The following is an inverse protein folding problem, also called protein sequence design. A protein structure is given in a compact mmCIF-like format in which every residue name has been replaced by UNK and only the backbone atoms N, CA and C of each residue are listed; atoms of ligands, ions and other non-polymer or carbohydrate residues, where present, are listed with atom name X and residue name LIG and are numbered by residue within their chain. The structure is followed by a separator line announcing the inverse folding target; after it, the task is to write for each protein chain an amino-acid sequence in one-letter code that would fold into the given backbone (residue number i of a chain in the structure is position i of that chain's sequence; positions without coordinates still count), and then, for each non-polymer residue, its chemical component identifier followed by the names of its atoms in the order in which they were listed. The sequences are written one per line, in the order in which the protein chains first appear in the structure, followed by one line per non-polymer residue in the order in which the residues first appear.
data_IF_572066887133
#
_entry.id   IF_572066887133
#
_cell.length_a   1.000
_cell.length_b   1.000
_cell.length_c   1.000
_cell.angle_alpha   90.00
_cell.angle_beta   90.00
_cell.angle_gamma   90.00
#
_symmetry.space_group_name_H-M   'P 1'
#
loop_
_entity.id
_entity.type
_entity.pdbx_description
1 polymer ?
#
# COMPACT_ATOMS: atom_id res chain seq x y z
N UNK A 1 17.87 -0.45 4.27
CA UNK A 1 17.56 0.28 3.41
C UNK A 1 17.88 1.72 4.18
N UNK A 2 17.87 2.88 3.24
CA UNK A 2 17.79 4.02 4.34
C UNK A 2 16.88 4.13 5.12
N UNK A 3 16.84 4.83 6.22
CA UNK A 3 15.85 5.42 7.36
C UNK A 3 15.49 6.83 6.84
N UNK A 4 14.15 7.13 6.38
CA UNK A 4 13.82 9.35 6.30
C UNK A 4 15.11 9.36 6.13
N UNK A 5 15.62 10.14 5.28
CA UNK A 5 16.71 11.52 4.84
C UNK A 5 15.88 12.73 4.84
N UNK A 6 14.60 12.92 4.84
CA UNK A 6 13.71 14.28 5.16
C UNK A 6 13.35 14.60 6.18
N UNK A 7 13.64 16.14 6.64
CA UNK A 7 12.75 16.34 7.97
C UNK A 7 11.61 16.36 8.53
N UNK A 8 10.88 16.42 9.74
CA UNK A 8 9.62 16.63 10.02
C UNK A 8 9.72 17.60 11.09
N UNK A 9 8.42 18.13 11.43
CA UNK A 9 8.01 18.80 12.47
C UNK A 9 8.52 20.32 12.45
N UNK A 10 8.32 20.44 13.12
CA UNK A 10 8.37 21.88 13.12
C UNK A 10 9.98 21.85 13.48
N UNK A 11 11.16 22.91 13.10
CA UNK A 11 12.25 23.26 13.56
C UNK A 11 12.60 23.80 14.53
N UNK A 12 13.20 23.14 15.24
CA UNK A 12 13.73 23.40 16.68
C UNK A 12 14.58 24.73 16.89
N UNK A 13 14.84 25.95 15.88
CA UNK A 13 14.71 26.92 15.83
C UNK A 13 13.91 27.71 16.00
N UNK A 14 12.61 27.27 15.45
CA UNK A 14 11.01 28.12 15.25
C UNK A 14 10.52 28.48 17.09
N UNK A 15 10.62 30.21 16.87
CA UNK A 15 10.58 30.46 18.07
C UNK A 15 8.90 30.38 18.30
N UNK A 16 7.78 29.78 18.75
CA UNK A 16 6.62 29.37 18.83
C UNK A 16 5.67 30.41 19.78
N UNK A 17 4.63 30.80 19.08
CA UNK A 17 3.81 31.85 19.92
C UNK A 17 2.81 30.96 20.68
N UNK A 18 1.82 31.79 21.27
CA UNK A 18 1.08 31.10 22.29
C UNK A 18 -0.48 31.65 21.52
N UNK A 19 -1.26 30.43 20.96
CA UNK A 19 -2.38 30.55 20.25
C UNK A 19 -3.07 31.26 21.21
N UNK A 20 -3.55 31.69 22.09
CA UNK A 20 -4.79 32.97 22.50
C UNK A 20 -4.42 34.30 22.39
N UNK A 21 -2.97 34.88 21.79
CA UNK A 21 -2.53 35.81 21.25
C UNK A 21 -3.03 36.18 19.77
N UNK A 22 -3.16 35.13 18.89
CA UNK A 22 -3.92 34.96 17.27
C UNK A 22 -4.55 36.41 17.46
N UNK A 23 -4.12 37.02 16.72
CA UNK A 23 -4.79 38.59 15.66
C UNK A 23 -5.02 38.44 14.52
N UNK A 24 -5.72 37.65 13.31
CA UNK A 24 -5.76 37.62 11.86
C UNK A 24 -7.22 37.52 11.69
N UNK A 25 -7.31 37.87 10.71
CA UNK A 25 -8.20 38.10 9.83
C UNK A 25 -9.26 36.87 9.52
N UNK A 26 -10.30 36.51 9.75
CA UNK A 26 -10.61 35.23 9.59
C UNK A 26 -10.58 34.08 10.45
N UNK A 27 -9.95 34.16 11.69
CA UNK A 27 -9.94 33.69 12.77
C UNK A 27 -9.92 34.04 14.03
N UNK A 28 -10.57 33.10 14.59
CA UNK A 28 -11.70 33.46 16.25
C UNK A 28 -10.74 33.08 17.42
N UNK A 29 -10.63 33.43 18.13
CA UNK A 29 -9.67 32.79 19.11
C UNK A 29 -10.76 32.26 20.23
N UNK A 30 -10.80 31.10 21.11
CA UNK A 30 -11.98 30.71 21.78
C UNK A 30 -10.96 30.42 23.07
N UNK A 31 -10.89 31.11 23.66
CA UNK A 31 -9.81 31.33 25.16
C UNK A 31 -10.66 30.28 26.57
N UNK A 32 -11.77 30.64 25.98
CA UNK A 32 -13.26 29.53 27.26
C UNK A 32 -12.70 27.94 26.89
N UNK A 33 -12.67 27.54 25.78
CA UNK A 33 -12.69 26.34 25.21
C UNK A 33 -10.93 25.63 24.99
N UNK A 34 -10.26 26.61 24.69
CA UNK A 34 -8.91 26.55 24.06
C UNK A 34 -9.21 25.58 22.79
N UNK A 35 -9.57 26.84 21.81
CA UNK A 35 -9.77 26.56 20.33
C UNK A 35 -9.58 27.51 19.58
N UNK A 36 -8.64 27.56 18.57
CA UNK A 36 -8.51 28.45 17.32
C UNK A 36 -9.36 27.49 16.01
N UNK A 37 -11.04 28.89 15.51
CA UNK A 37 -10.96 28.68 14.95
C UNK A 37 -11.20 29.66 13.27
N UNK A 38 -11.04 28.89 12.00
CA UNK A 38 -10.22 29.49 11.01
C UNK A 38 -11.71 29.28 10.08
N UNK A 39 -12.37 30.79 9.53
CA UNK A 39 -13.28 30.66 8.86
C UNK A 39 -13.25 31.71 7.75
N UNK A 40 -12.21 32.10 7.33
CA UNK A 40 -11.36 33.04 6.56
C UNK A 40 -10.87 31.79 5.50
N UNK A 41 -10.60 32.66 4.50
CA UNK A 41 -9.57 32.57 2.63
C UNK A 41 -8.51 32.65 3.41
N UNK A 42 -7.30 32.06 2.73
CA UNK A 42 -5.48 32.22 2.69
C UNK A 42 -5.33 32.58 3.71
N UNK A 43 -5.55 31.99 4.82
CA UNK A 43 -5.47 31.98 6.36
C UNK A 43 -3.96 30.95 6.45
N UNK A 44 -2.98 31.88 7.12
CA UNK A 44 -1.57 30.45 7.49
C UNK A 44 -1.64 30.41 9.04
N UNK A 45 -1.73 29.54 9.54
CA UNK A 45 -1.41 29.57 11.47
C UNK A 45 0.09 29.16 11.33
N UNK A 46 1.15 29.68 11.65
CA UNK A 46 2.35 29.46 11.58
C UNK A 46 3.19 29.86 12.83
N UNK A 47 3.86 28.84 13.39
CA UNK A 47 4.71 29.31 14.29
C UNK A 47 3.82 29.28 15.86
N UNK A 48 2.80 28.48 16.19
CA UNK A 48 2.19 28.62 17.61
C UNK A 48 2.62 27.01 18.48
N UNK A 49 2.17 27.22 19.55
CA UNK A 49 2.36 25.90 20.46
C UNK A 49 1.11 26.04 21.26
N UNK A 50 0.47 24.87 20.24
CA UNK A 50 -0.88 24.78 20.81
C UNK A 50 -0.86 23.34 21.98
N UNK A 51 0.78 23.11 22.63
CA UNK A 51 0.43 22.43 23.55
C UNK A 51 0.33 23.01 25.05
N UNK A 52 0.32 24.58 24.95
CA UNK A 52 -0.21 25.04 26.29
C UNK A 52 -1.49 24.91 26.53
N UNK A 53 -1.40 25.35 27.89
CA UNK A 53 -3.04 25.79 28.63
C UNK A 53 -3.72 24.24 28.42
N UNK A 54 -3.08 23.32 28.62
CA UNK A 54 -3.95 21.97 28.56
C UNK A 54 -4.18 21.68 27.30
N UNK A 55 -3.52 21.49 26.23
CA UNK A 55 -3.85 21.46 24.68
C UNK A 55 -4.86 22.34 23.97
N UNK A 56 -4.58 22.79 22.82
CA UNK A 56 -5.45 23.62 22.13
C UNK A 56 -5.65 22.76 20.82
N UNK A 57 -7.17 23.15 20.16
CA UNK A 57 -7.64 22.73 19.41
C UNK A 57 -7.30 23.42 18.27
N UNK A 58 -7.05 23.07 16.55
CA UNK A 58 -6.87 24.33 15.33
C UNK A 58 -8.47 23.57 14.77
N UNK A 59 -9.52 24.46 14.27
CA UNK A 59 -10.53 23.81 14.16
C UNK A 59 -10.78 24.74 12.54
N UNK A 60 -11.05 24.30 11.55
CA UNK A 60 -10.97 24.60 9.85
C UNK A 60 -12.43 24.73 9.64
N UNK A 61 -13.34 25.44 10.16
CA UNK A 61 -14.78 25.54 9.88
C UNK A 61 -15.12 26.07 8.46
N UNK A 62 -14.19 27.27 8.06
CA UNK A 62 -14.66 27.67 6.50
C UNK A 62 -13.23 28.05 5.93
N UNK A 63 -13.83 28.85 4.79
CA UNK A 63 -13.05 29.25 4.00
C UNK A 63 -11.90 28.17 3.17
N UNK A 64 -10.76 28.94 2.02
CA UNK A 64 -10.38 27.94 1.28
C UNK A 64 -8.85 28.60 1.34
N UNK A 65 -8.09 27.89 0.42
CA UNK A 65 -6.63 27.82 1.35
C UNK A 65 -6.02 28.04 2.24
N UNK A 66 -6.21 27.19 2.97
CA UNK A 66 -5.87 27.63 4.79
C UNK A 66 -4.46 26.61 5.13
N UNK A 67 -3.50 27.62 5.43
CA UNK A 67 -2.39 26.71 5.85
C UNK A 67 -1.94 26.42 7.27
N UNK A 68 -1.65 25.15 8.18
CA UNK A 68 -1.40 24.83 9.22
C UNK A 68 0.11 24.73 9.35
N UNK A 69 0.93 25.46 9.85
CA UNK A 69 2.47 25.20 9.62
C UNK A 69 3.27 25.28 10.93
N UNK A 70 4.63 24.91 11.01
CA UNK A 70 5.53 25.14 11.93
C UNK A 70 4.88 25.16 13.07
N UNK A 71 4.12 24.21 13.80
CA UNK A 71 3.84 24.49 15.10
C UNK A 71 3.86 23.21 15.34
N UNK A 72 3.32 23.30 16.85
CA UNK A 72 3.27 22.34 17.92
C UNK A 72 2.06 22.06 18.47
N UNK A 73 1.31 21.23 18.52
CA UNK A 73 -0.07 20.26 19.07
C UNK A 73 0.69 19.28 19.68
N UNK A 74 -0.12 19.12 21.25
CA UNK A 74 0.17 17.65 22.28
C UNK A 74 -1.67 18.21 22.67
N UNK A 75 -1.68 16.71 22.54
CA UNK A 75 -3.29 16.44 23.29
C UNK A 75 -3.00 16.54 24.81
N UNK A 76 -3.50 17.43 25.47
CA UNK A 76 -3.63 17.70 26.71
C UNK A 76 -5.08 17.23 27.70
N UNK A 77 -4.81 17.44 29.07
CA UNK A 77 -6.52 17.71 29.32
C UNK A 77 -7.53 18.07 28.76
N UNK A 78 -7.62 19.17 27.97
CA UNK A 78 -8.67 19.42 27.29
C UNK A 78 -9.26 18.91 26.05
N UNK A 79 -8.56 17.65 25.67
CA UNK A 79 -8.66 16.66 25.15
C UNK A 79 -9.06 16.79 23.76
N UNK A 80 -8.54 18.01 23.12
CA UNK A 80 -9.50 18.60 21.38
C UNK A 80 -8.51 17.14 20.55
N UNK A 81 -9.25 17.48 19.53
CA UNK A 81 -8.50 16.92 18.06
C UNK A 81 -7.86 18.45 17.86
N UNK A 82 -6.62 17.88 17.57
CA UNK A 82 -5.53 18.87 17.14
C UNK A 82 -5.65 20.02 16.10
N UNK A 83 -6.30 18.98 15.14
CA UNK A 83 -6.36 19.69 13.97
C UNK A 83 -7.38 18.99 13.41
N UNK A 84 -8.44 19.89 12.91
CA UNK A 84 -9.88 18.91 12.30
C UNK A 84 -10.47 20.38 11.18
N UNK A 85 -10.48 19.83 10.41
CA UNK A 85 -10.76 20.35 8.69
C UNK A 85 -12.65 20.18 8.82
N UNK A 86 -13.51 20.64 8.87
CA UNK A 86 -14.68 20.42 7.76
C UNK A 86 -14.92 20.62 6.99
N UNK A 87 -15.91 20.22 6.44
CA UNK A 87 -16.92 20.23 5.03
C UNK A 87 -17.31 21.39 4.71
N UNK A 88 -16.76 22.40 5.23
CA UNK A 88 -17.14 24.06 4.73
C UNK A 88 -15.60 24.58 4.45
N UNK A 89 -14.66 24.04 4.67
CA UNK A 89 -13.44 24.18 4.16
C UNK A 89 -12.59 23.61 2.89
N UNK A 90 -11.84 24.09 2.41
CA UNK A 90 -11.38 23.95 1.11
C UNK A 90 -10.02 24.35 0.63
N UNK A 91 -9.45 23.26 -0.07
CA UNK A 91 -8.14 23.79 0.06
C UNK A 91 -6.75 23.39 1.03
N UNK A 92 -6.56 22.84 1.77
CA UNK A 92 -6.19 23.44 3.38
C UNK A 92 -4.42 22.41 3.04
N UNK A 93 -3.69 23.17 3.87
CA UNK A 93 -2.17 22.50 4.20
C UNK A 93 -2.06 21.93 5.00
N UNK A 94 -1.77 21.02 5.94
CA UNK A 94 -0.99 20.54 6.87
C UNK A 94 0.60 19.98 6.84
N UNK A 95 1.42 20.72 7.20
CA UNK A 95 2.70 20.85 7.46
C UNK A 95 3.61 21.39 8.32
N UNK A 96 4.89 20.66 8.22
CA UNK A 96 6.34 20.91 9.11
C UNK A 96 5.55 20.77 10.71
N UNK A 97 4.53 20.16 11.29
CA UNK A 97 3.90 20.50 12.23
C UNK A 97 4.24 18.82 13.50
N UNK A 98 4.50 18.71 14.63
CA UNK A 98 4.41 18.60 15.64
C UNK A 98 3.21 18.24 15.67
N UNK A 99 2.51 17.05 15.92
CA UNK A 99 1.27 16.61 16.14
C UNK A 99 1.55 15.25 16.95
N UNK A 100 0.94 15.40 18.41
CA UNK A 100 1.13 14.40 19.63
C UNK A 100 0.08 14.11 20.03
N UNK A 101 -0.22 12.40 20.18
CA UNK A 101 -1.58 12.15 20.97
C UNK A 101 -1.54 12.26 22.54
N UNK A 102 0.03 12.27 22.89
CA UNK A 102 0.20 11.86 24.36
C UNK A 102 -0.05 10.54 24.89
N UNK A 103 -0.71 9.66 23.91
CA UNK A 103 -1.80 8.51 24.29
C UNK A 103 -2.67 9.19 25.33
N UNK A 104 -3.32 10.22 25.22
CA UNK A 104 -4.05 10.91 26.12
C UNK A 104 -5.47 11.06 25.03
N UNK A 105 -6.73 11.16 26.08
CA UNK A 105 -7.92 10.82 25.38
C UNK A 105 -8.69 11.48 24.27
N UNK A 106 -7.68 12.13 23.32
CA UNK A 106 -8.42 12.23 21.65
C UNK A 106 -8.66 11.19 20.79
N UNK A 107 -9.67 10.85 20.52
CA UNK A 107 -9.61 9.93 19.28
C UNK A 107 -9.25 9.44 18.27
N UNK A 108 -8.84 11.00 17.74
CA UNK A 108 -8.20 11.46 16.12
C UNK A 108 -7.43 12.49 16.63
N UNK A 109 -6.33 12.23 15.82
CA UNK A 109 -5.43 13.37 15.86
C UNK A 109 -5.72 14.39 14.59
N UNK A 110 -5.35 14.05 13.49
CA UNK A 110 -6.35 14.81 12.29
C UNK A 110 -7.41 14.39 11.70
N UNK A 111 -8.80 15.20 11.64
CA UNK A 111 -9.69 14.80 11.60
C UNK A 111 -9.87 15.31 9.66
N UNK A 112 -10.05 15.09 8.97
CA UNK A 112 -10.56 15.62 7.63
C UNK A 112 -11.94 15.50 6.95
N UNK A 113 -12.66 16.33 6.91
CA UNK A 113 -13.71 16.15 6.12
C UNK A 113 -13.96 17.74 4.34
N UNK A 114 -12.80 18.30 4.70
CA UNK A 114 -13.01 19.17 3.78
C UNK A 114 -13.18 19.01 2.29
N UNK A 115 -13.74 19.95 1.63
CA UNK A 115 -13.39 19.74 0.11
C UNK A 115 -12.16 20.17 -1.09
N UNK A 116 -12.25 20.04 -1.86
CA UNK A 116 -11.16 20.22 -3.01
C UNK A 116 -9.90 19.25 -2.30
N UNK A 117 -8.72 20.21 -1.88
CA UNK A 117 -7.33 18.82 -1.86
C UNK A 117 -6.78 19.82 -0.19
N UNK A 118 -6.95 18.78 0.04
CA UNK A 118 -6.02 18.66 1.83
C UNK A 118 -4.60 17.72 1.46
N UNK A 119 -3.68 18.67 1.85
CA UNK A 119 -2.48 17.62 1.47
C UNK A 119 -1.35 18.08 3.10
N UNK A 120 -1.28 17.05 3.51
CA UNK A 120 -0.63 16.58 5.05
C UNK A 120 0.70 16.20 4.54
N UNK A 121 2.31 16.77 4.80
CA UNK A 121 3.49 16.69 4.21
C UNK A 121 4.40 17.10 5.48
N UNK A 122 5.85 16.29 5.68
CA UNK A 122 6.42 16.73 6.30
C UNK A 122 6.28 16.92 8.04
N UNK A 123 4.89 16.17 8.38
CA UNK A 123 4.89 16.13 9.71
C UNK A 123 5.25 15.28 10.43
N UNK A 124 5.26 15.46 11.58
CA UNK A 124 5.45 14.57 12.57
C UNK A 124 4.35 14.18 13.60
N UNK A 125 3.42 12.53 13.20
CA UNK A 125 2.15 12.62 13.77
C UNK A 125 2.53 11.58 14.85
N UNK A 126 2.20 11.52 16.13
CA UNK A 126 2.24 10.29 17.19
C UNK A 126 1.63 10.15 18.16
N UNK A 127 1.68 8.85 18.93
CA UNK A 127 1.27 8.21 20.01
C UNK A 127 -0.26 8.90 20.32
N UNK A 128 -1.35 8.39 19.02
CA UNK A 128 -2.43 8.33 19.54
C UNK A 128 -3.28 7.48 20.06
N UNK A 129 -4.16 8.04 20.76
CA UNK A 129 -4.58 7.71 21.69
C UNK A 129 -5.60 6.04 20.50
N UNK A 130 -6.36 6.82 19.53
CA UNK A 130 -7.26 6.26 18.60
C UNK A 130 -6.43 6.44 17.56
N UNK A 131 -7.09 6.83 16.30
CA UNK A 131 -6.38 6.96 15.34
C UNK A 131 -5.32 8.51 15.17
N UNK A 132 -4.40 8.52 14.08
CA UNK A 132 -3.43 9.12 13.93
C UNK A 132 -4.59 10.15 12.87
N UNK A 133 -4.40 9.76 11.60
CA UNK A 133 -5.69 10.58 10.81
C UNK A 133 -6.92 9.55 10.74
N UNK A 134 -7.77 10.79 10.20
CA UNK A 134 -9.09 10.28 9.69
C UNK A 134 -9.32 11.00 8.34
N UNK A 135 -10.25 10.69 7.30
CA UNK A 135 -10.16 11.40 6.45
C UNK A 135 -11.86 11.10 5.91
N UNK A 136 -12.58 11.32 5.86
CA UNK A 136 -14.27 11.27 5.57
C UNK A 136 -14.53 12.42 4.19
N UNK A 137 -15.54 11.55 3.44
CA UNK A 137 -15.89 12.62 2.53
C UNK A 137 -17.89 12.33 2.54
N UNK A 138 -18.11 13.64 3.06
CA UNK A 138 -19.34 13.83 3.02
C UNK A 138 -19.86 14.85 1.99
N UNK A 139 -19.25 15.01 1.13
CA UNK A 139 -19.63 16.12 0.05
C UNK A 139 -19.63 15.31 -1.33
N UNK A 140 -17.76 14.79 -1.70
CA UNK A 140 -17.65 13.54 -2.77
C UNK A 140 -16.97 14.82 -3.38
N UNK A 141 -16.36 14.24 -4.05
CA UNK A 141 -15.16 14.51 -5.28
C UNK A 141 -13.47 15.43 -4.32
N UNK A 142 -13.68 15.07 -3.36
CA UNK A 142 -12.05 15.55 -2.30
C UNK A 142 -10.91 14.52 -2.97
N UNK A 143 -9.61 15.33 -2.63
CA UNK A 143 -8.59 14.85 -3.62
C UNK A 143 -7.53 14.70 -1.58
N UNK A 144 -7.05 13.74 -1.46
CA UNK A 144 -6.24 13.70 -0.10
C UNK A 144 -5.12 13.06 -0.46
N UNK A 145 -3.77 14.15 0.07
CA UNK A 145 -2.41 14.20 -0.16
C UNK A 145 -1.83 13.83 0.85
N UNK A 146 -1.41 12.87 1.49
CA UNK A 146 -0.11 12.49 2.39
C UNK A 146 1.01 11.98 1.97
N UNK A 147 1.81 12.94 2.17
CA UNK A 147 3.36 12.34 1.92
C UNK A 147 4.30 13.43 2.68
N UNK A 148 5.80 12.22 2.71
CA UNK A 148 6.84 12.50 3.56
C UNK A 148 6.10 12.89 4.83
N UNK A 149 5.48 12.66 5.84
CA UNK A 149 5.45 12.08 7.16
C UNK A 149 6.12 11.26 7.39
N UNK A 150 6.03 11.65 9.27
CA UNK A 150 6.46 10.56 9.85
C UNK A 150 5.10 10.32 10.71
N UNK A 151 4.24 9.06 10.96
CA UNK A 151 3.41 8.78 11.61
C UNK A 151 3.66 7.56 12.91
N UNK A 152 3.65 7.82 13.44
CA UNK A 152 4.06 7.08 14.88
C UNK A 152 3.26 6.35 15.68
N UNK A 153 2.81 5.08 16.09
CA UNK A 153 2.25 5.26 17.24
C UNK A 153 0.81 5.52 17.35
N UNK A 154 -0.33 4.41 16.71
CA UNK A 154 -1.41 4.83 16.98
C UNK A 154 -2.37 3.36 17.68
N UNK A 155 -3.89 3.64 18.44
CA UNK A 155 -4.28 2.77 19.37
C UNK A 155 -4.56 2.01 20.38
N UNK A 156 -3.14 3.23 21.10
CA UNK A 156 -3.03 3.29 22.13
C UNK A 156 -4.21 2.85 23.31
N UNK A 157 -5.52 3.64 23.19
CA UNK A 157 -6.42 2.90 23.83
C UNK A 157 -7.14 2.29 23.98
N UNK A 158 -6.44 1.21 22.92
CA UNK A 158 -7.66 0.23 21.99
C UNK A 158 -7.25 -1.28 22.72
N UNK A 159 -8.10 -1.85 22.80
CA UNK A 159 -8.21 -3.58 23.21
C UNK A 159 -8.06 -4.27 21.38
N UNK A 160 -7.49 -5.45 21.29
CA UNK A 160 -7.70 -6.26 19.83
C UNK A 160 -8.56 -5.94 19.30
N UNK A 161 -8.62 -5.84 18.44
CA UNK A 161 -9.74 -5.79 16.65
C UNK A 161 -10.38 -4.75 16.51
N UNK A 162 -10.04 -3.34 17.52
CA UNK A 162 -10.43 -2.18 17.23
C UNK A 162 -10.05 -1.26 16.37
N UNK A 163 -10.34 0.06 16.19
CA UNK A 163 -10.11 1.04 15.47
C UNK A 163 -8.96 2.05 15.47
N UNK A 164 -7.64 1.36 16.14
CA UNK A 164 -6.65 1.92 16.30
C UNK A 164 -5.60 2.38 14.72
N UNK A 165 -6.00 3.16 14.23
CA UNK A 165 -5.52 3.43 12.64
C UNK A 165 -4.26 4.41 12.66
N UNK A 166 -3.40 4.41 11.90
CA UNK A 166 -2.56 5.40 11.43
C UNK A 166 -3.30 6.06 10.35
N UNK A 167 -4.03 5.61 9.49
CA UNK A 167 -5.19 6.30 8.39
C UNK A 167 -6.50 5.54 8.58
N UNK A 168 -7.18 6.35 8.92
CA UNK A 168 -8.36 5.39 8.51
C UNK A 168 -9.25 6.54 7.33
N UNK A 169 -9.82 5.37 6.46
CA UNK A 169 -10.77 6.37 5.60
C UNK A 169 -12.11 5.72 5.96
N UNK A 170 -13.09 6.84 5.43
CA UNK A 170 -14.53 6.28 5.18
C UNK A 170 -15.27 7.45 4.18
N UNK A 171 -16.19 6.36 3.70
CA UNK A 171 -17.27 7.66 2.88
C UNK A 171 -18.92 7.64 3.19
N UNK A 172 -19.29 8.61 3.60
CA UNK A 172 -21.05 8.48 3.31
C UNK A 172 -21.62 8.03 2.36
N UNK A 173 -22.80 7.86 2.99
CA UNK A 173 -23.82 6.85 1.17
C UNK A 173 -23.65 7.50 -0.22
N UNK A 174 -22.85 7.45 -1.17
CA UNK A 174 -23.12 8.28 -2.27
C UNK A 174 -22.30 9.20 -2.21
N UNK A 175 -21.34 9.07 -1.43
CA UNK A 175 -20.41 10.37 -1.61
C UNK A 175 -18.72 9.49 -1.94
N UNK A 176 -18.19 9.94 -2.99
CA UNK A 176 -17.28 9.17 -3.68
C UNK A 176 -15.93 9.69 -3.90
N UNK A 177 -14.69 9.82 -2.87
CA UNK A 177 -13.27 10.62 -3.12
C UNK A 177 -12.95 10.86 -4.69
N UNK A 178 -12.26 11.78 -4.94
CA UNK A 178 -11.81 11.55 -6.07
C UNK A 178 -10.15 10.67 -6.43
N UNK A 179 -9.45 10.93 -5.24
CA UNK A 179 -7.80 10.41 -5.07
C UNK A 179 -7.66 10.25 -3.66
N UNK A 180 -7.11 9.37 -3.22
CA UNK A 180 -6.15 9.28 -1.95
C UNK A 180 -4.83 8.38 -2.31
N UNK A 181 -3.91 9.64 -1.87
CA UNK A 181 -2.46 9.51 -1.95
C UNK A 181 -1.47 9.32 -0.76
N UNK A 182 -0.80 8.28 -0.32
CA UNK A 182 -0.10 8.06 0.56
C UNK A 182 0.70 7.89 0.14
N UNK A 183 2.19 8.36 -0.44
CA UNK A 183 3.00 7.99 -0.97
C UNK A 183 3.98 8.62 0.18
N UNK A 184 5.36 8.38 0.07
CA UNK A 184 6.48 8.48 0.72
C UNK A 184 6.87 8.76 2.04
N UNK A 185 5.80 8.03 2.83
CA UNK A 185 5.90 8.12 4.11
C UNK A 185 6.39 7.32 5.05
N UNK A 186 6.88 7.78 6.51
CA UNK A 186 7.18 6.70 7.33
C UNK A 186 6.07 5.95 8.05
N UNK A 187 5.73 5.07 8.41
CA UNK A 187 4.82 4.80 9.59
C UNK A 187 5.53 3.61 10.31
N UNK A 188 5.50 3.74 11.54
CA UNK A 188 6.25 3.01 12.69
C UNK A 188 5.44 3.19 13.61
N UNK A 189 5.49 1.86 14.14
CA UNK A 189 4.60 1.54 15.35
C UNK A 189 6.07 0.25 16.85
N UNK A 190 5.81 1.03 17.44
CA UNK A 190 6.79 0.53 18.45
C UNK A 190 6.25 0.39 19.89
N UNK A 191 4.95 0.78 20.49
CA UNK A 191 4.01 0.96 21.29
C UNK A 191 3.89 -0.69 21.44
N UNK A 192 4.34 -1.41 22.58
CA UNK A 192 4.20 -2.72 22.69
C UNK A 192 2.57 -3.59 22.89
N UNK A 193 2.12 -4.52 22.18
CA UNK A 193 0.51 -5.18 22.31
C UNK A 193 0.16 -4.77 23.64
N UNK A 194 0.57 -4.62 24.06
CA UNK A 194 0.00 -4.61 25.85
C UNK A 194 -0.08 -2.98 25.94
N UNK A 195 -0.23 -1.94 25.66
CA UNK A 195 0.58 -0.69 25.55
C UNK A 195 -0.91 0.07 24.33
N UNK A 196 -1.12 -0.68 23.48
CA UNK A 196 -1.64 -0.38 22.47
C UNK A 196 -1.58 -1.57 20.99
N UNK A 197 -2.79 -1.59 20.06
CA UNK A 197 -2.66 -2.10 19.12
C UNK A 197 -3.02 -0.86 17.39
N UNK A 198 -2.47 -0.77 16.27
CA UNK A 198 -3.29 -0.06 14.98
C UNK A 198 -3.56 -1.42 14.32
N UNK A 199 -4.52 -1.07 13.40
CA UNK A 199 -4.68 -2.00 12.16
C UNK A 199 -3.60 -1.73 11.28
N UNK A 200 -2.93 -0.38 11.22
CA UNK A 200 -2.39 0.52 10.21
C UNK A 200 -2.93 1.28 9.30
N UNK A 201 -2.82 1.02 7.92
CA UNK A 201 -3.55 2.02 7.10
C UNK A 201 -4.84 1.18 6.60
N UNK A 202 -6.02 1.49 6.88
CA UNK A 202 -7.46 1.59 6.93
C UNK A 202 -8.41 2.22 5.92
N UNK A 203 -7.86 1.86 4.08
CA UNK A 203 -7.94 2.53 3.20
C UNK A 203 -9.80 2.10 2.54
N UNK A 204 -10.52 2.45 3.10
CA UNK A 204 -12.15 2.59 2.75
C UNK A 204 -12.78 1.29 3.37
N UNK A 205 -11.58 0.33 4.24
CA UNK A 205 -12.37 -0.61 4.60
C UNK A 205 -13.28 -0.33 5.91
N UNK A 206 -13.28 0.89 6.42
CA UNK A 206 -13.91 1.49 7.38
C UNK A 206 -15.23 1.96 7.07
N UNK A 207 -15.41 1.89 5.75
CA UNK A 207 -17.18 2.40 5.37
C UNK A 207 -17.97 0.82 6.24
N UNK A 208 -19.02 1.69 6.15
CA UNK A 208 -20.11 0.97 7.08
C UNK A 208 -21.68 1.36 6.00
N UNK A 209 -22.55 -0.16 6.08
CA UNK A 209 -23.21 0.06 5.26
C UNK A 209 -23.20 0.02 3.96
N UNK A 210 -24.05 -0.82 3.40
CA UNK A 210 -23.59 -1.13 1.57
C UNK A 210 -24.01 0.00 -0.02
N UNK A 211 -24.82 1.36 1.15
CA UNK A 211 -24.29 2.21 0.00
C UNK A 211 -23.56 3.38 0.54
N UNK A 212 -22.33 3.22 1.44
CA UNK A 212 -21.16 4.07 1.74
C UNK A 212 -20.51 3.93 0.31
N UNK A 213 -19.96 5.39 -0.18
CA UNK A 213 -19.22 5.68 -1.08
C UNK A 213 -17.82 4.74 -1.51
N UNK A 214 -17.81 4.90 -2.50
CA UNK A 214 -16.42 4.32 -2.88
C UNK A 214 -15.38 5.74 -3.35
N UNK A 215 -14.43 4.98 -3.71
CA UNK A 215 -12.87 5.85 -4.26
C UNK A 215 -12.35 5.86 -5.57
N UNK A 216 -12.47 6.86 -6.49
CA UNK A 216 -11.67 6.76 -8.24
C UNK A 216 -10.47 6.17 -7.88
N UNK A 217 -9.85 6.25 -7.57
CA UNK A 217 -7.76 6.37 -7.24
C UNK A 217 -7.46 6.22 -5.86
N UNK A 218 -6.66 5.33 -6.38
CA UNK A 218 -5.56 5.00 -4.48
C UNK A 218 -4.44 4.58 -4.77
N UNK A 219 -3.30 5.10 -3.94
CA UNK A 219 -2.10 4.94 -3.99
C UNK A 219 -1.24 5.39 -2.95
N UNK A 220 -0.79 4.54 -2.84
CA UNK A 220 0.10 4.07 -1.70
C UNK A 220 1.73 2.90 -2.01
N UNK A 221 2.81 4.12 -2.00
CA UNK A 221 4.24 3.95 -2.69
C UNK A 221 4.82 4.72 -2.21
N UNK A 222 6.28 3.84 -2.18
CA UNK A 222 7.42 4.22 -1.49
C UNK A 222 7.40 4.89 0.14
N UNK A 223 6.68 3.98 0.50
CA UNK A 223 6.17 4.12 1.70
C UNK A 223 7.14 3.37 2.77
N UNK A 224 7.48 3.70 4.02
CA UNK A 224 8.46 2.79 4.87
C UNK A 224 7.64 2.23 6.04
N UNK A 225 7.33 0.86 6.43
CA UNK A 225 6.61 0.35 7.21
C UNK A 225 7.58 -0.19 8.38
N UNK A 226 7.45 0.21 9.97
CA UNK A 226 8.64 -0.26 10.76
C UNK A 226 7.47 -0.76 12.01
N UNK A 227 7.26 -2.03 12.51
CA UNK A 227 6.83 -2.51 13.22
C UNK A 227 7.87 -3.00 15.04
N UNK A 228 8.46 -2.64 15.62
CA UNK A 228 9.00 -3.19 16.96
C UNK A 228 9.30 -3.58 17.61
N UNK A 229 9.85 -3.53 18.91
CA UNK A 229 9.70 -3.99 20.40
C UNK A 229 8.44 -4.28 20.98
N UNK A 230 8.26 -5.57 20.36
CA UNK A 230 6.51 -6.14 20.39
C UNK A 230 5.56 -5.55 20.02
N UNK A 231 5.48 -4.89 19.16
CA UNK A 231 4.49 -3.86 18.58
C UNK A 231 3.51 -4.71 18.24
N UNK A 232 2.48 -4.41 17.53
CA UNK A 232 1.57 -5.08 17.08
C UNK A 232 0.74 -4.34 16.04
N UNK A 233 0.59 -4.88 14.85
CA UNK A 233 0.59 -3.99 13.49
C UNK A 233 -0.57 -5.20 12.43
N UNK A 234 -1.63 -4.81 12.44
CA UNK A 234 -2.84 -5.80 12.35
C UNK A 234 -2.21 -5.91 10.76
N UNK A 235 -2.53 -4.87 9.38
CA UNK A 235 -2.36 -4.82 8.29
C UNK A 235 -1.10 -3.58 8.22
N UNK A 236 0.02 -3.61 6.98
CA UNK A 236 0.84 -2.61 6.94
C UNK A 236 -0.27 -1.50 6.29
N UNK A 237 -0.97 -2.24 4.63
CA UNK A 237 -2.15 -1.70 4.06
C UNK A 237 -3.02 -2.24 3.67
N UNK A 238 -4.39 -2.04 4.00
CA UNK A 238 -5.50 -3.03 3.88
C UNK A 238 -6.42 -1.98 2.87
N UNK A 239 -6.89 -1.98 1.30
CA UNK A 239 -7.69 -1.33 0.93
C UNK A 239 -9.12 -2.11 0.25
N UNK A 240 -10.22 -1.64 0.55
CA UNK A 240 -11.34 -2.44 0.33
C UNK A 240 -11.24 -2.27 -1.33
N UNK A 241 -11.50 -2.92 -2.44
CA UNK A 241 -11.77 -3.35 -3.77
C UNK A 241 -12.95 -3.22 -3.84
N UNK A 242 -13.63 -3.62 -2.79
CA UNK A 242 -15.46 -3.60 -2.89
C UNK A 242 -16.08 -1.70 -3.32
N UNK A 243 -14.84 -1.09 -2.91
CA UNK A 243 -15.13 0.69 -2.73
C UNK A 243 -14.70 1.24 -3.81
N UNK A 244 -13.44 0.44 -4.33
CA UNK A 244 -12.06 1.03 -5.67
C UNK A 244 -13.17 1.19 -6.70
N UNK A 245 -13.31 2.33 -7.44
CA UNK A 245 -14.54 2.38 -8.39
C UNK A 245 -13.57 2.48 -9.70
N UNK A 246 -12.24 2.79 -9.70
CA UNK A 246 -11.09 2.64 -10.42
C UNK A 246 -10.09 2.00 -10.17
N UNK A 247 -8.90 2.64 -10.03
CA UNK A 247 -7.70 1.93 -10.08
C UNK A 247 -6.67 2.41 -8.57
N UNK A 248 -5.75 1.26 -7.92
CA UNK A 248 -5.03 1.67 -7.26
C UNK A 248 -3.28 0.84 -7.40
N UNK A 249 -2.67 1.77 -7.13
CA UNK A 249 -1.40 1.31 -6.74
C UNK A 249 -0.60 0.94 -5.73
N UNK A 250 0.29 0.05 -5.32
CA UNK A 250 0.87 -0.16 -4.36
C UNK A 250 2.17 -1.02 -4.57
N UNK A 251 3.21 0.19 -4.99
CA UNK A 251 4.09 -0.10 -5.26
C UNK A 251 5.59 0.42 -4.19
N UNK A 252 6.40 -0.16 -4.46
CA UNK A 252 7.85 -0.47 -4.00
C UNK A 252 8.24 0.09 -2.51
N UNK A 253 7.25 -0.26 -1.72
CA UNK A 253 7.17 0.08 -0.32
C UNK A 253 7.78 -0.91 0.26
N UNK A 254 8.58 -0.60 1.60
CA UNK A 254 9.34 -1.36 2.60
C UNK A 254 8.49 -1.69 3.78
N UNK A 255 8.62 -3.63 4.44
CA UNK A 255 7.51 -3.67 5.60
C UNK A 255 8.59 -4.28 6.24
N UNK A 256 8.60 -3.92 7.37
CA UNK A 256 9.12 -4.73 9.02
C UNK A 256 8.63 -5.08 9.37
N UNK A 257 8.49 -6.67 9.02
CA UNK A 257 7.63 -7.47 8.91
C UNK A 257 7.18 -8.84 10.15
N UNK A 258 8.38 -7.61 10.55
CA UNK A 258 8.37 -8.86 12.03
C UNK A 258 7.69 -8.69 13.19
N UNK A 259 6.57 -7.51 13.31
CA UNK A 259 5.27 -7.33 13.90
C UNK A 259 4.28 -6.46 12.96
N UNK A 260 4.30 -6.57 11.75
CA UNK A 260 2.95 -6.46 10.76
C UNK A 260 2.26 -7.93 10.72
N UNK A 261 1.11 -8.45 10.47
CA UNK A 261 0.53 -9.43 10.18
C UNK A 261 0.64 -10.23 11.71
N UNK A 262 0.28 -11.77 11.00
CA UNK A 262 0.18 -12.37 11.85
C UNK A 262 1.65 -13.89 12.93
N UNK A 263 2.23 -13.08 13.40
CA UNK A 263 3.27 -14.32 14.89
C UNK A 263 2.35 -14.66 16.05
N UNK A 264 1.86 -13.40 16.21
CA UNK A 264 1.50 -13.64 17.72
C UNK A 264 -0.30 -13.40 17.84
N UNK A 265 -0.90 -14.30 17.57
CA UNK A 265 -2.30 -14.48 17.75
C UNK A 265 -3.08 -13.24 17.19
N UNK A 266 -4.09 -13.92 16.44
CA UNK A 266 -5.33 -13.27 16.22
C UNK A 266 -6.02 -12.81 14.95
N UNK A 267 -5.00 -12.23 14.11
CA UNK A 267 -5.20 -11.16 12.64
C UNK A 267 -5.25 -12.41 11.38
N UNK A 268 -6.49 -12.38 10.72
CA UNK A 268 -6.62 -13.74 9.74
C UNK A 268 -5.74 -13.31 8.40
N UNK A 269 -5.28 -14.10 7.83
CA UNK A 269 -4.89 -14.30 6.51
C UNK A 269 -4.85 -13.20 5.59
N UNK A 270 -4.69 -11.81 5.66
CA UNK A 270 -4.26 -11.16 4.99
C UNK A 270 -3.16 -10.67 5.09
N UNK A 271 -2.39 -10.95 3.71
CA UNK A 271 -0.87 -10.99 3.50
C UNK A 271 -0.20 -9.65 3.82
N UNK A 272 -0.52 -8.89 4.60
CA UNK A 272 0.89 -7.83 4.51
C UNK A 272 -0.08 -6.10 4.01
N UNK A 273 -0.49 -6.26 2.85
CA UNK A 273 -0.69 -5.44 1.73
C UNK A 273 -1.64 -6.09 0.98
N UNK A 274 -3.18 -5.77 1.26
CA UNK A 274 -4.24 -6.97 0.90
C UNK A 274 -5.41 -5.80 0.63
N UNK A 275 -6.03 -6.77 -0.12
CA UNK A 275 -7.35 -6.17 -1.04
C UNK A 275 -8.54 -7.36 0.29
N UNK A 276 -9.35 -6.08 0.95
CA UNK A 276 -10.41 -6.12 1.53
C UNK A 276 -11.56 -6.75 0.44
N UNK A 277 -12.51 -8.03 1.34
CA UNK A 277 -13.41 -8.30 0.13
C UNK A 277 -14.39 -9.19 1.06
N UNK A 278 -14.72 -7.66 2.16
CA UNK A 278 -15.64 -7.92 3.07
C UNK A 278 -17.07 -8.65 2.27
N UNK A 279 -17.86 -9.08 3.33
CA UNK A 279 -19.18 -9.48 2.75
C UNK A 279 -20.47 -8.02 2.83
N UNK A 280 -20.06 -7.15 3.34
CA UNK A 280 -21.06 -5.87 3.26
C UNK A 280 -20.37 -4.49 2.30
N UNK A 281 -19.49 -5.06 1.33
CA UNK A 281 -18.57 -4.47 0.17
C UNK A 281 -19.27 -4.01 -0.61
N UNK A 282 -19.37 -2.90 -1.29
CA UNK A 282 -19.79 -1.74 -2.34
C UNK A 282 -19.85 -2.62 -3.49
N UNK A 283 -20.44 -2.11 -4.52
CA UNK A 283 -20.74 -2.97 -5.96
C UNK A 283 -19.32 -3.22 -6.55
N UNK A 284 -18.79 -2.41 -6.05
CA UNK A 284 -17.09 -1.66 -7.25
C UNK A 284 -16.37 -2.94 -6.67
N UNK A 285 -15.41 -3.38 -7.62
CA UNK A 285 -14.31 -4.46 -7.94
C UNK A 285 -13.05 -3.72 -8.85
N UNK A 286 -12.59 -2.54 -8.39
CA UNK A 286 -11.31 -1.60 -8.81
C UNK A 286 -10.17 -2.30 -9.01
N UNK A 287 -9.55 -2.51 -10.38
CA UNK A 287 -8.21 -2.89 -10.17
C UNK A 287 -6.83 -2.41 -9.05
N UNK A 288 -6.41 -3.49 -8.63
CA UNK A 288 -5.20 -2.99 -7.69
C UNK A 288 -4.00 -3.82 -8.49
N UNK A 289 -3.36 -2.90 -8.66
CA UNK A 289 -1.29 -3.06 -9.15
C UNK A 289 -0.54 -3.47 -7.99
N UNK A 290 -0.16 -4.12 -7.94
CA UNK A 290 1.51 -4.22 -6.94
C UNK A 290 2.47 -4.85 -7.26
N UNK A 291 3.31 -4.02 -6.91
CA UNK A 291 4.55 -4.03 -7.31
C UNK A 291 5.73 -3.80 -6.20
N UNK A 292 7.26 -4.53 -6.61
CA UNK A 292 8.42 -3.80 -5.95
C UNK A 292 7.97 -3.86 -4.49
N UNK A 293 7.17 -4.42 -3.87
CA UNK A 293 7.37 -4.13 -2.31
C UNK A 293 8.11 -5.11 -1.43
N UNK A 294 8.95 -4.56 -0.52
CA UNK A 294 10.09 -5.54 -0.06
C UNK A 294 9.71 -5.84 1.39
N UNK A 295 9.92 -7.16 1.51
CA UNK A 295 9.91 -7.67 2.94
C UNK A 295 11.48 -7.38 3.80
N UNK A 296 11.52 -6.32 4.71
CA UNK A 296 12.93 -5.85 5.00
C UNK A 296 13.40 -7.04 5.60
N UNK A 297 12.61 -7.82 6.41
CA UNK A 297 12.59 -9.14 7.45
C UNK A 297 13.87 -10.52 6.54
N UNK A 298 13.20 -10.44 5.38
CA UNK A 298 14.05 -11.25 4.60
C UNK A 298 14.77 -10.68 3.21
N UNK A 299 14.62 -9.64 3.09
CA UNK A 299 15.36 -8.49 1.44
C UNK A 299 14.39 -9.10 0.44
N UNK A 300 13.74 -10.23 0.47
CA UNK A 300 13.12 -10.44 -0.81
C UNK A 300 11.53 -9.42 -0.86
N UNK A 301 11.16 -9.58 -2.40
CA UNK A 301 9.43 -9.08 -2.38
C UNK A 301 8.62 -10.03 -2.02
N UNK A 302 7.56 -9.53 -2.02
CA UNK A 302 6.89 -9.94 -1.07
C UNK A 302 5.95 -10.81 -2.89
N UNK A 303 5.33 -12.23 -2.07
CA UNK A 303 4.34 -12.46 -3.44
C UNK A 303 3.30 -11.89 -3.61
N UNK A 304 3.04 -10.73 -4.39
CA UNK A 304 2.40 -10.01 -5.00
C UNK A 304 1.51 -10.89 -6.15
N UNK A 305 0.46 -11.38 -6.17
CA UNK A 305 -0.34 -11.77 -7.33
C UNK A 305 -0.35 -11.00 -8.71
N UNK A 306 1.03 -10.67 -9.14
CA UNK A 306 0.47 -10.30 -10.60
C UNK A 306 0.69 -10.96 -11.61
N UNK A 307 1.26 -10.63 -12.62
CA UNK A 307 1.50 -11.85 -13.88
C UNK A 307 2.55 -12.80 -13.37
N UNK A 308 1.10 -13.81 -13.25
CA UNK A 308 2.65 -15.66 -13.42
C UNK A 308 1.80 -16.51 -14.49
N UNK A 309 2.21 -17.15 -14.33
CA UNK A 309 2.45 -18.74 -15.41
C UNK A 309 1.22 -19.43 -15.12
N UNK A 310 0.29 -19.55 -16.07
CA UNK A 310 -0.94 -20.48 -15.37
C UNK A 310 -0.91 -21.67 -16.08
N UNK A 311 -0.13 -22.16 -17.40
CA UNK A 311 0.50 -23.08 -18.00
C UNK A 311 1.73 -23.27 -18.59
N UNK A 312 2.38 -24.25 -18.97
CA UNK A 312 3.06 -24.62 -19.41
C UNK A 312 2.62 -25.68 -20.56
N UNK A 313 2.43 -24.85 -21.81
CA UNK A 313 2.39 -25.83 -23.42
C UNK A 313 3.06 -26.51 -24.10
N UNK A 314 3.78 -27.58 -24.39
CA UNK A 314 4.46 -27.99 -25.31
C UNK A 314 3.76 -27.76 -26.58
N UNK A 315 4.44 -27.17 -27.82
CA UNK A 315 4.42 -27.49 -28.85
C UNK A 315 3.57 -28.70 -29.20
N UNK A 316 2.16 -28.75 -29.48
CA UNK A 316 1.82 -30.18 -29.87
C UNK A 316 2.43 -30.81 -31.05
N UNK A 317 3.00 -31.76 -30.61
CA UNK A 317 3.56 -32.60 -32.28
C UNK A 317 2.11 -33.91 -32.16
N UNK A 318 1.18 -33.60 -33.07
CA UNK A 318 0.15 -34.68 -32.92
C UNK A 318 0.59 -36.17 -33.20
N UNK A 319 1.67 -36.17 -32.61
CA UNK A 319 2.37 -37.68 -32.59
C UNK A 319 3.84 -37.03 -31.80
N UNK A 320 4.16 -38.49 -30.81
CA UNK A 320 5.33 -38.47 -30.40
C UNK A 320 6.41 -38.09 -30.94
N UNK A 321 6.89 -37.27 -30.34
CA UNK A 321 8.67 -36.56 -30.76
C UNK A 321 9.62 -37.80 -29.96
N UNK A 322 10.41 -37.82 -31.37
CA UNK A 322 11.51 -38.60 -31.25
C UNK A 322 12.80 -38.23 -30.58
N UNK A 323 14.03 -38.86 -30.35
CA UNK A 323 15.58 -37.97 -30.26
C UNK A 323 15.34 -37.74 -31.71
N UNK A 324 16.12 -36.15 -31.33
CA UNK A 324 16.51 -35.52 -32.61
C UNK A 324 15.30 -34.39 -32.69
N UNK A 325 14.17 -34.57 -32.50
CA UNK A 325 13.00 -33.48 -32.35
C UNK A 325 13.39 -32.59 -31.76
N UNK A 326 12.90 -31.21 -32.09
CA UNK A 326 12.97 -30.15 -31.67
C UNK A 326 11.38 -30.35 -30.86
N UNK A 327 11.52 -29.63 -29.67
CA UNK A 327 9.87 -29.47 -29.65
C UNK A 327 9.79 -27.61 -28.65
N UNK A 328 9.33 -26.97 -28.59
CA UNK A 328 8.52 -25.43 -28.18
C UNK A 328 8.22 -26.02 -27.01
N UNK A 329 8.31 -25.39 -25.60
CA UNK A 329 7.74 -24.99 -24.61
C UNK A 329 7.21 -23.35 -24.03
N UNK A 330 5.75 -23.57 -24.11
CA UNK A 330 5.52 -21.83 -24.04
C UNK A 330 5.27 -22.06 -22.41
N UNK A 331 5.75 -21.15 -21.87
CA UNK A 331 5.20 -20.59 -20.85
C UNK A 331 3.96 -19.36 -20.80
N UNK A 332 2.86 -20.04 -20.57
CA UNK A 332 1.27 -18.95 -20.64
C UNK A 332 1.15 -18.23 -19.38
N UNK A 333 1.13 -16.70 -19.25
CA UNK A 333 1.32 -15.89 -18.39
C UNK A 333 0.00 -15.32 -18.14
N UNK A 334 -0.39 -14.90 -17.17
CA UNK A 334 -1.95 -14.21 -16.63
C UNK A 334 -1.80 -13.09 -17.10
N UNK A 335 -0.80 -12.23 -18.35
CA UNK A 335 -0.58 -11.21 -18.86
C UNK A 335 0.66 -11.14 -19.57
N UNK A 336 0.55 -9.66 -20.38
CA UNK A 336 1.64 -9.79 -21.35
C UNK A 336 2.82 -9.60 -20.23
N UNK A 337 4.07 -10.14 -20.75
CA UNK A 337 5.14 -10.06 -20.06
C UNK A 337 6.41 -9.45 -21.20
N UNK A 338 7.41 -9.04 -20.68
CA UNK A 338 8.87 -8.03 -21.18
C UNK A 338 9.80 -9.01 -20.95
N UNK A 339 10.82 -9.55 -21.54
CA UNK A 339 12.02 -10.15 -21.18
C UNK A 339 12.85 -8.86 -21.76
N UNK A 340 14.03 -8.95 -20.82
CA UNK A 340 15.11 -8.24 -20.87
C UNK A 340 16.41 -8.37 -20.68
N UNK A 341 16.98 -9.03 -21.64
CA UNK A 341 18.65 -9.70 -21.62
C UNK A 341 19.86 -8.52 -21.51
N UNK A 342 20.76 -8.78 -20.18
CA UNK A 342 21.29 -7.82 -19.99
C UNK A 342 22.66 -8.50 -20.08
N UNK A 343 22.87 -9.94 -19.85
CA UNK A 343 23.86 -10.80 -19.96
C UNK A 343 23.72 -11.86 -20.91
N UNK A 344 23.00 -12.84 -20.47
CA UNK A 344 22.59 -14.53 -20.64
C UNK A 344 20.73 -14.57 -20.58
N UNK A 345 20.24 -14.76 -21.65
CA UNK A 345 18.71 -15.24 -22.00
C UNK A 345 18.58 -16.22 -21.16
N UNK A 346 16.71 -16.22 -20.47
CA UNK A 346 16.73 -17.06 -19.55
C UNK A 346 16.53 -18.67 -19.90
N UNK A 347 17.21 -19.84 -19.57
CA UNK A 347 16.74 -21.03 -19.57
C UNK A 347 15.32 -21.89 -18.80
N UNK A 348 15.10 -22.69 -19.25
CA UNK A 348 14.04 -23.85 -18.44
C UNK A 348 15.36 -25.38 -18.36
N UNK A 349 14.90 -25.50 -16.69
CA UNK A 349 15.60 -26.93 -16.26
C UNK A 349 14.31 -27.46 -16.43
N UNK A 350 14.59 -28.85 -17.02
CA UNK A 350 13.27 -30.02 -17.47
C UNK A 350 13.45 -31.13 -16.16
N UNK A 351 12.50 -31.64 -16.19
CA UNK A 351 12.60 -32.86 -14.84
C UNK A 351 13.66 -33.70 -15.38
N UNK A 352 14.74 -33.97 -16.46
CA UNK A 352 15.36 -35.06 -16.49
C UNK A 352 17.20 -33.92 -16.64
N UNK A 353 16.84 -32.83 -16.21
CA UNK A 353 18.44 -31.86 -16.33
C UNK A 353 18.47 -31.27 -17.42
N UNK A 354 17.36 -31.90 -18.58
CA UNK A 354 17.60 -31.42 -19.78
C UNK A 354 17.64 -29.80 -19.34
N UNK A 355 18.41 -28.67 -20.62
CA UNK A 355 17.83 -27.39 -20.55
C UNK A 355 16.71 -26.80 -22.03
N UNK A 356 15.96 -26.36 -22.41
CA UNK A 356 15.08 -25.69 -23.10
C UNK A 356 16.04 -24.17 -22.66
N UNK A 357 15.97 -23.62 -24.55
CA UNK A 357 16.29 -22.34 -24.56
C UNK A 357 15.44 -21.23 -24.91
N UNK A 358 15.27 -20.24 -24.03
CA UNK A 358 14.61 -18.94 -24.69
C UNK A 358 14.34 -18.73 -26.25
N UNK A 359 13.35 -18.72 -26.72
CA UNK A 359 13.77 -18.23 -28.60
C UNK A 359 12.35 -17.16 -28.56
N UNK A 360 11.91 -16.89 -27.90
CA UNK A 360 10.81 -15.39 -28.36
C UNK A 360 9.65 -15.21 -27.56
N UNK A 361 8.78 -14.01 -27.63
CA UNK A 361 7.46 -14.17 -26.85
C UNK A 361 7.60 -12.95 -25.63
N UNK A 362 8.42 -12.75 -26.28
CA UNK A 362 8.83 -11.12 -25.38
C UNK A 362 7.40 -9.77 -25.45
N UNK A 363 7.07 -9.08 -24.49
CA UNK A 363 5.76 -8.35 -24.95
C UNK A 363 4.40 -9.40 -25.47
N UNK A 364 4.46 -10.24 -25.21
CA UNK A 364 3.04 -11.22 -25.15
C UNK A 364 2.92 -12.04 -24.12
N UNK A 365 1.94 -12.86 -23.85
CA UNK A 365 1.56 -13.60 -22.90
C UNK A 365 2.25 -15.44 -22.59
N UNK A 366 2.96 -15.13 -23.77
CA UNK A 366 4.00 -16.44 -23.93
C UNK A 366 5.09 -16.62 -24.37
N UNK A 367 5.78 -16.99 -23.62
CA UNK A 367 7.14 -17.17 -23.70
C UNK A 367 7.77 -18.43 -24.18
N UNK A 368 8.06 -18.25 -24.96
CA UNK A 368 8.75 -19.81 -25.71
C UNK A 368 9.72 -20.21 -25.73
N UNK A 369 10.42 -21.37 -25.18
CA UNK A 369 11.59 -22.28 -25.09
C UNK A 369 11.85 -23.52 -26.08
N UNK A 370 13.15 -23.49 -26.58
CA UNK A 370 13.06 -24.77 -27.19
C UNK A 370 13.85 -25.52 -26.76
N UNK A 371 13.44 -26.90 -26.94
CA UNK A 371 14.38 -28.12 -26.27
C UNK A 371 14.39 -29.08 -27.91
N UNK A 372 15.66 -30.21 -27.54
CA UNK A 372 15.88 -30.49 -28.56
C UNK A 372 15.85 -32.13 -27.84
N UNK A 373 14.78 -33.20 -28.42
CA UNK A 373 15.45 -34.35 -27.45
C UNK A 373 16.46 -34.98 -27.68
N UNK A 374 17.01 -35.56 -26.10
CA UNK A 374 18.18 -36.22 -26.38
C UNK A 374 17.73 -37.95 -26.53
N UNK A 375 19.14 -38.50 -26.71
CA UNK A 375 18.83 -40.08 -26.78
C UNK A 375 18.47 -40.39 -25.65
N UNK A 376 17.80 -41.61 -25.41
CA UNK A 376 16.98 -42.37 -24.21
C UNK A 376 15.94 -41.73 -23.27
N UNK A 377 15.75 -40.48 -23.73
CA UNK A 377 14.57 -40.14 -23.37
C UNK A 377 13.42 -40.73 -23.83
N UNK A 378 12.44 -41.40 -23.08
CA UNK A 378 10.59 -42.11 -23.29
C UNK A 378 9.54 -41.38 -22.36
N UNK A 379 9.72 -40.29 -21.39
CA UNK A 379 9.15 -39.61 -20.82
C UNK A 379 8.70 -38.05 -20.84
N UNK A 380 7.35 -37.81 -20.78
CA UNK A 380 7.21 -36.66 -20.56
C UNK A 380 8.15 -35.52 -19.66
N UNK A 381 8.45 -34.66 -20.52
CA UNK A 381 9.44 -33.47 -20.16
C UNK A 381 8.70 -32.10 -19.47
N UNK A 382 8.60 -32.31 -18.45
CA UNK A 382 8.15 -31.14 -17.01
C UNK A 382 9.26 -29.98 -16.96
N UNK A 383 9.08 -28.60 -17.21
CA UNK A 383 9.30 -27.53 -16.66
C UNK A 383 9.76 -27.57 -14.95
N UNK A 384 10.42 -27.35 -14.72
CA UNK A 384 10.88 -27.61 -13.28
C UNK A 384 11.22 -26.11 -12.73
N UNK A 385 12.06 -25.46 -13.24
CA UNK A 385 13.09 -24.37 -13.03
C UNK A 385 12.86 -23.42 -14.46
N UNK A 386 12.88 -22.34 -14.15
CA UNK A 386 13.06 -21.14 -15.29
C UNK A 386 14.18 -20.33 -14.85
N UNK A 387 15.44 -20.46 -15.46
CA UNK A 387 16.58 -20.05 -14.80
C UNK A 387 16.53 -18.25 -15.79
N UNK A 388 16.86 -17.05 -14.84
CA UNK A 388 16.94 -16.06 -15.36
C UNK A 388 18.26 -15.78 -16.59
N UNK A 389 19.49 -16.07 -15.96
CA UNK A 389 21.00 -16.12 -16.31
C UNK A 389 21.04 -14.13 -16.35
N UNK A 390 20.62 -13.80 -15.32
CA UNK A 390 20.93 -12.05 -15.41
C UNK A 390 19.69 -11.19 -16.07
N UNK A 391 18.99 -12.25 -16.68
CA UNK A 391 17.81 -11.20 -17.59
C UNK A 391 16.92 -11.40 -16.61
N UNK A 392 15.61 -10.09 -16.85
CA UNK A 392 14.62 -9.62 -16.13
C UNK A 392 13.17 -10.75 -17.00
N UNK A 393 12.26 -10.81 -15.95
CA UNK A 393 10.90 -10.95 -16.99
C UNK A 393 10.09 -10.19 -15.56
N UNK A 394 9.56 -8.76 -16.61
CA UNK A 394 8.58 -8.07 -16.05
C UNK A 394 7.46 -7.82 -17.22
N UNK A 395 6.50 -7.87 -16.51
CA UNK A 395 4.85 -7.35 -17.19
C UNK A 395 4.87 -5.96 -17.76
N UNK A 396 3.79 -5.40 -18.46
CA UNK A 396 4.08 -4.37 -19.21
C UNK A 396 3.74 -2.72 -18.24
N UNK A 397 3.54 -3.31 -16.43
CA UNK A 397 3.43 -2.14 -15.36
C UNK A 397 4.59 -2.30 -14.74
N UNK A 398 5.99 -2.86 -15.59
CA UNK A 398 7.44 -3.27 -14.94
C UNK A 398 7.38 -3.85 -13.63
N UNK A 399 6.52 -5.05 -13.01
CA UNK A 399 6.65 -5.53 -12.30
C UNK A 399 7.13 -6.93 -12.35
N UNK A 400 7.87 -7.42 -11.70
CA UNK A 400 8.54 -8.86 -11.98
C UNK A 400 7.68 -10.00 -11.85
N UNK A 401 7.62 -10.90 -12.42
CA UNK A 401 6.33 -11.68 -12.69
C UNK A 401 6.72 -13.29 -11.87
N UNK A 402 5.71 -13.72 -11.04
CA UNK A 402 5.85 -14.95 -10.32
C UNK A 402 5.93 -15.78 -10.96
N UNK A 403 7.21 -16.54 -11.39
CA UNK A 403 7.90 -17.14 -12.14
C UNK A 403 7.73 -19.06 -11.39
N UNK A 404 6.99 -19.17 -10.18
CA UNK A 404 6.75 -20.66 -9.54
C UNK A 404 5.73 -21.31 -10.80
N UNK A 405 6.63 -22.48 -10.69
CA UNK A 405 6.16 -23.54 -11.65
C UNK A 405 5.26 -24.53 -11.07
N UNK A 406 5.52 -24.83 -9.13
CA UNK A 406 4.68 -25.67 -8.77
C UNK A 406 2.82 -25.84 -8.27
N UNK A 407 2.52 -26.81 -8.92
CA UNK A 407 1.14 -26.85 -9.05
C UNK A 407 0.88 -26.45 -10.30
N UNK A 408 1.39 -25.60 -11.05
CA UNK A 408 1.08 -25.42 -12.61
C UNK A 408 0.36 -26.56 -13.60
N UNK A 409 -0.45 -26.69 -14.38
CA UNK A 409 -0.77 -27.61 -15.77
C UNK A 409 0.22 -27.57 -16.13
N UNK A 410 0.90 -28.45 -17.06
CA UNK A 410 2.16 -28.64 -17.68
C UNK A 410 1.44 -29.85 -19.08
N UNK A 411 1.44 -29.80 -20.00
CA UNK A 411 1.04 -30.89 -21.16
C UNK A 411 2.63 -31.02 -21.26
N UNK A 412 2.71 -31.86 -21.01
CA UNK A 412 4.06 -32.55 -21.58
C UNK A 412 4.35 -33.33 -23.11
N UNK A 413 5.26 -33.18 -23.44
CA UNK A 413 5.36 -33.51 -25.13
C UNK A 413 5.66 -35.32 -24.58
N UNK A 414 4.93 -36.24 -24.94
CA UNK A 414 5.34 -37.15 -25.25
C UNK A 414 6.00 -37.86 -26.22
N UNK A 415 7.19 -38.25 -25.45
CA UNK A 415 8.60 -38.53 -25.56
C UNK A 415 8.59 -40.42 -26.16
N UNK A 416 8.80 -40.49 -27.27
CA UNK A 416 8.86 -42.30 -27.93
C UNK A 416 10.43 -42.30 -28.12
N UNK A 417 11.05 -43.70 -27.70
CA UNK A 417 12.36 -44.03 -28.10
C UNK A 417 12.13 -44.65 -29.73
N UNK A 418 11.37 -44.42 -30.80
CA UNK A 418 11.30 -45.09 -31.96
C UNK A 418 11.44 -44.19 -32.89
N UNK A 419 12.80 -43.71 -33.27
CA UNK A 419 12.95 -43.15 -34.09
C UNK A 419 12.41 -43.37 -36.13
N UNK A 420 11.68 -43.64 -35.67
CA UNK A 420 11.07 -44.47 -37.42
C UNK A 420 9.89 -43.65 -37.26
N UNK A 421 9.52 -42.78 -38.43
CA UNK A 421 8.01 -42.14 -38.48
C UNK A 421 7.69 -43.27 -39.37
N UNK A 422 6.28 -44.20 -38.43
CA UNK A 422 5.91 -45.27 -39.43
C UNK A 422 5.05 -44.80 -40.19
N UNK A 423 5.25 -44.47 -41.13
CA UNK A 423 4.26 -44.28 -42.60
C UNK A 423 4.51 -45.71 -42.90
N UNK A 424 2.78 -46.25 -42.96
CA UNK A 424 1.80 -47.34 -43.46
C UNK A 424 0.24 -46.89 -43.50
N UNK A 425 -0.06 -47.56 -44.81
CA UNK A 425 -0.66 -47.05 -45.81
C UNK A 425 -2.14 -46.08 -45.63
#
# INVERSE_FOLDING_TARGET
MAGVDYAVGYSSETTLSNPSTMSMAGVSVDQVNHIINVTGSNVTLSGYDFSLDGGWGASVNGGSNITIQNSKFVVGRNGHTPIYVSQDASNVTIRNNLIDGAGSSAQILVGVNGTGTTTIQYNMIQNAWGQNLVMSSDVGGETWIVQYNVIKDAGLGFSQGAHGDWIQTYNLPGKNTADLEVNFNTFVQTAPISAGRTQGISAFSANNGSDAGGVQTESFNNNTFIARNGAYVNYGIILDTTRLIGSATIRNNSFDTTNIGSANGGGGGWQYVGNYNGANGGPYRGVVTQSNNVNMTTGSYFNQRGTSIREVVASRPGRSAGTGSTVNLTLEFSAPVKVTVSDKAPTLTLSDGGVATYTGGSGASGLIFSYTVASGQNAPLLATAINLNGATVKNSVGQVVDLALAGIPQTGPQITSSGTDQIRP
#
